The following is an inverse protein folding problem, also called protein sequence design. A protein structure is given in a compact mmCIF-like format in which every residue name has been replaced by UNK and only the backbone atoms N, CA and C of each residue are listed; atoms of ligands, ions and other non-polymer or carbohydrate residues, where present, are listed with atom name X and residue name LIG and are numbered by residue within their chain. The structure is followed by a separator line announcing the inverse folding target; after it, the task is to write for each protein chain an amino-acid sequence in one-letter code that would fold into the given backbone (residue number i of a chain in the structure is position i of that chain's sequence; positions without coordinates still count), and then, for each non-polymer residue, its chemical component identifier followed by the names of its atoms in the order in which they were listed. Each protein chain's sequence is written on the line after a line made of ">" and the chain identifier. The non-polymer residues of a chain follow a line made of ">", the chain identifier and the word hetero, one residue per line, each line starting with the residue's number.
data_IF_075018780639
#
_entry.id   IF_075018780639
#
_cell.length_a   1.000
_cell.length_b   1.000
_cell.length_c   1.000
_cell.angle_alpha   90.00
_cell.angle_beta   90.00
_cell.angle_gamma   90.00
#
_symmetry.space_group_name_H-M   'P 1'
#
loop_
_entity.id
_entity.type
_entity.pdbx_description
1 polymer ?
#
# COMPACT_ATOMS: atom_id res chain seq x y z
N UNK A 1 -15.50 18.34 -13.61
CA UNK A 1 -14.44 17.68 -12.65
C UNK A 1 -14.86 16.04 -12.29
N UNK A 2 -14.43 15.15 -13.05
CA UNK A 2 -14.32 13.73 -12.53
C UNK A 2 -14.05 13.36 -11.51
N UNK A 3 -14.84 13.09 -10.36
CA UNK A 3 -14.84 12.78 -9.03
C UNK A 3 -14.76 10.84 -9.01
N UNK A 4 -13.93 10.87 -8.48
CA UNK A 4 -13.49 9.47 -8.65
C UNK A 4 -11.81 8.71 -8.45
N UNK A 5 -11.83 7.58 -7.93
CA UNK A 5 -10.64 6.72 -7.32
C UNK A 5 -10.40 5.61 -8.48
N UNK A 6 -8.87 5.43 -8.69
CA UNK A 6 -8.81 4.59 -9.73
C UNK A 6 -7.32 3.84 -8.49
N UNK A 7 -7.57 2.74 -8.33
CA UNK A 7 -7.02 2.24 -7.52
C UNK A 7 -6.26 0.62 -8.27
N UNK A 8 -4.80 0.82 -8.06
CA UNK A 8 -4.06 -0.48 -8.88
C UNK A 8 -3.44 -0.54 -7.33
N UNK A 9 -3.71 -2.45 -7.58
CA UNK A 9 -2.93 -2.86 -6.14
C UNK A 9 -1.85 -4.08 -6.97
N UNK A 10 -1.10 -3.54 -6.72
CA UNK A 10 -0.10 -5.11 -6.88
C UNK A 10 0.73 -5.90 -5.69
N UNK A 11 0.22 -6.82 -5.65
CA UNK A 11 0.99 -7.68 -4.76
C UNK A 11 1.26 -8.94 -5.33
N UNK A 12 3.25 -8.50 -5.46
CA UNK A 12 3.76 -9.38 -6.37
C UNK A 12 4.58 -10.46 -5.68
N UNK A 13 4.33 -12.10 -6.08
CA UNK A 13 4.46 -12.98 -5.37
C UNK A 13 6.14 -13.29 -6.30
N UNK A 14 7.59 -13.47 -5.61
CA UNK A 14 8.37 -13.63 -5.89
C UNK A 14 8.45 -14.79 -6.34
N UNK A 15 8.53 -15.55 -7.60
CA UNK A 15 8.39 -16.94 -8.57
C UNK A 15 8.93 -18.21 -7.31
N UNK A 16 8.33 -19.42 -7.73
CA UNK A 16 8.55 -20.54 -7.25
C UNK A 16 9.68 -20.96 -6.21
N UNK A 17 11.09 -20.54 -6.86
CA UNK A 17 12.46 -20.91 -6.26
C UNK A 17 12.65 -19.97 -5.32
N UNK A 18 11.76 -18.51 -5.15
CA UNK A 18 11.70 -17.76 -3.78
C UNK A 18 10.62 -18.11 -2.99
N UNK A 19 9.97 -19.32 -3.39
CA UNK A 19 8.79 -19.36 -2.08
C UNK A 19 9.22 -19.19 -0.83
N UNK A 20 10.09 -18.15 0.02
CA UNK A 20 10.10 -18.28 0.78
C UNK A 20 8.43 -17.60 1.38
N UNK A 21 7.59 -18.45 2.92
CA UNK A 21 6.69 -18.03 3.09
C UNK A 21 6.14 -16.44 2.85
N UNK A 22 7.22 -15.88 2.34
CA UNK A 22 6.10 -14.17 2.30
C UNK A 22 5.69 -13.75 1.06
N UNK A 23 5.44 -14.89 -0.54
CA UNK A 23 5.14 -14.21 -0.97
C UNK A 23 3.76 -14.40 -0.97
N UNK A 24 2.84 -15.49 -0.34
CA UNK A 24 1.66 -15.40 -0.27
C UNK A 24 1.10 -14.74 0.30
N UNK A 25 1.96 -13.83 1.30
CA UNK A 25 0.98 -13.00 2.55
C UNK A 25 1.13 -11.55 1.88
N UNK A 26 1.95 -10.71 0.26
CA UNK A 26 2.38 -10.05 -0.11
C UNK A 26 0.50 -9.96 -1.26
N UNK A 27 0.51 -11.08 -1.50
CA UNK A 27 -1.04 -11.26 -2.48
C UNK A 27 -2.15 -11.46 -1.67
N UNK A 28 -2.05 -11.78 -0.13
CA UNK A 28 -3.17 -11.96 0.62
C UNK A 28 -3.46 -10.44 0.85
N UNK A 29 -2.25 -9.67 1.17
CA UNK A 29 -2.18 -8.45 1.88
C UNK A 29 -3.18 -7.39 0.76
N UNK A 30 -2.29 -7.77 -0.51
CA UNK A 30 -3.02 -7.10 -1.98
C UNK A 30 -4.57 -6.96 -1.88
N UNK A 31 -4.97 -8.48 -2.17
CA UNK A 31 -6.21 -8.63 -1.67
C UNK A 31 -7.38 -7.85 -0.60
N UNK A 32 -6.42 -8.06 0.38
CA UNK A 32 -7.37 -7.32 1.35
C UNK A 32 -7.25 -5.66 1.66
N UNK A 33 -6.23 -5.40 1.02
CA UNK A 33 -6.36 -3.39 0.79
C UNK A 33 -7.23 -3.08 -0.04
N UNK A 34 -7.08 -4.14 -1.17
CA UNK A 34 -8.09 -3.95 -2.44
C UNK A 34 -9.63 -3.73 -2.31
N UNK A 35 -9.79 -4.65 -1.26
CA UNK A 35 -11.36 -5.24 -0.97
C UNK A 35 -12.03 -4.02 0.19
N UNK A 36 -10.22 -3.22 0.91
CA UNK A 36 -10.90 -2.69 2.17
C UNK A 36 -10.79 -0.92 2.04
N UNK A 37 -10.16 -0.56 1.26
CA UNK A 37 -9.25 0.27 1.16
C UNK A 37 -10.27 1.48 0.17
N UNK A 38 -11.36 1.01 -1.08
CA UNK A 38 -12.35 1.98 -1.48
C UNK A 38 -12.94 1.87 -0.69
N UNK A 39 -13.79 1.72 0.08
CA UNK A 39 -14.58 2.48 0.75
C UNK A 39 -14.18 2.88 2.07
N UNK A 40 -12.75 2.96 2.56
CA UNK A 40 -12.12 3.63 3.63
C UNK A 40 -11.93 5.27 2.79
N UNK A 41 -11.74 5.31 1.25
CA UNK A 41 -11.98 7.17 0.85
C UNK A 41 -12.84 7.61 0.63
N UNK A 42 -12.65 9.13 1.75
CA UNK A 42 -13.89 9.64 1.75
C UNK A 42 -14.70 10.13 0.25
N UNK A 43 -13.28 10.66 -0.60
CA UNK A 43 -13.28 11.24 -1.80
C UNK A 43 -13.94 10.89 -2.86
N UNK A 44 -14.36 9.46 -2.86
CA UNK A 44 -14.24 8.41 -3.75
C UNK A 44 -15.83 9.06 -4.59
N UNK A 45 -16.66 9.73 -3.58
CA UNK A 45 -17.98 10.60 -4.74
C UNK A 45 -19.29 9.36 -5.09
N UNK A 46 -19.87 10.03 -5.68
CA UNK A 46 -20.72 9.24 -6.34
C UNK A 46 -20.53 8.39 -7.53
N UNK A 47 -19.33 8.27 -7.95
CA UNK A 47 -18.92 7.36 -8.98
C UNK A 47 -17.94 6.37 -8.28
N UNK A 48 -17.53 6.71 -7.14
CA UNK A 48 -17.27 5.40 -6.52
C UNK A 48 -15.68 4.93 -6.64
N UNK A 49 -15.17 3.72 -5.94
CA UNK A 49 -13.59 3.90 -6.48
C UNK A 49 -13.82 2.99 -7.32
N UNK A 50 -12.97 2.77 -8.56
CA UNK A 50 -12.64 1.32 -9.56
C UNK A 50 -11.23 0.86 -8.86
N UNK A 51 -11.39 -0.59 -8.71
CA UNK A 51 -10.33 -1.35 -8.28
C UNK A 51 -9.56 -2.15 -9.64
N UNK A 52 -8.29 -2.17 -9.39
CA UNK A 52 -7.39 -3.10 -10.20
C UNK A 52 -6.38 -3.85 -9.53
N UNK A 53 -6.95 -5.21 -8.98
CA UNK A 53 -5.89 -6.01 -8.46
C UNK A 53 -4.89 -6.83 -9.45
N UNK A 54 -3.97 -6.57 -9.62
CA UNK A 54 -3.50 -7.29 -10.41
C UNK A 54 -2.54 -8.71 -9.79
N UNK A 55 -2.64 -9.99 -10.52
CA UNK A 55 -2.81 -10.74 -10.31
C UNK A 55 -1.06 -11.05 -9.83
N UNK A 56 -1.31 -12.26 -8.93
CA UNK A 56 0.46 -12.07 -7.92
C UNK A 56 1.30 -12.45 -8.72
N UNK A 57 1.28 -13.55 -9.24
CA UNK A 57 2.26 -14.27 -10.53
C UNK A 57 2.26 -13.27 -11.70
N UNK A 58 1.56 -12.22 -11.90
CA UNK A 58 1.83 -11.49 -13.23
C UNK A 58 3.26 -10.67 -13.93
N UNK A 59 4.00 -10.75 -15.06
CA UNK A 59 5.32 -10.01 -15.12
C UNK A 59 5.31 -8.72 -15.01
N UNK A 60 6.19 -8.23 -14.95
CA UNK A 60 6.50 -6.62 -15.08
C UNK A 60 5.55 -5.79 -16.48
N UNK A 61 5.58 -6.58 -17.29
CA UNK A 61 4.80 -5.86 -18.08
C UNK A 61 3.24 -5.98 -18.31
N UNK A 62 2.52 -7.40 -17.93
CA UNK A 62 1.25 -7.11 -17.11
C UNK A 62 1.00 -6.33 -16.55
N UNK A 63 1.74 -5.73 -15.37
CA UNK A 63 1.69 -5.06 -14.24
C UNK A 63 1.78 -3.69 -14.73
N UNK A 64 2.49 -3.45 -15.48
CA UNK A 64 2.60 -2.13 -16.58
C UNK A 64 1.58 -1.82 -16.82
N UNK A 65 1.10 -2.40 -17.99
CA UNK A 65 -0.06 -2.60 -18.87
C UNK A 65 -1.56 -2.04 -17.93
N UNK A 66 -1.48 -2.99 -16.56
CA UNK A 66 -2.48 -2.91 -15.84
C UNK A 66 -2.11 -1.28 -15.31
N UNK A 67 -1.13 -0.79 -14.55
CA UNK A 67 -1.04 0.35 -14.22
C UNK A 67 -1.40 2.24 -15.44
N UNK A 68 -0.47 1.91 -16.71
CA UNK A 68 -0.91 2.45 -17.56
C UNK A 68 -2.94 3.01 -17.95
N UNK A 69 -3.58 1.42 -18.29
CA UNK A 69 -4.83 1.59 -18.13
C UNK A 69 -5.80 2.08 -17.12
N UNK A 70 -5.26 2.09 -15.85
CA UNK A 70 -5.13 2.66 -14.71
C UNK A 70 -5.43 4.24 -14.80
N UNK A 71 -3.90 4.87 -15.07
CA UNK A 71 -3.30 6.09 -15.78
C UNK A 71 -4.21 7.18 -16.90
N UNK A 72 -4.84 6.55 -17.59
CA UNK A 72 -5.41 6.73 -18.98
C UNK A 72 -6.61 7.06 -18.38
N UNK A 73 -7.13 6.81 -17.39
CA UNK A 73 -8.88 6.89 -17.00
C UNK A 73 -9.16 8.05 -16.38
N UNK A 74 -10.14 8.23 -16.50
CA UNK A 74 -10.79 9.88 -16.18
C UNK A 74 -11.00 9.98 -14.56
N UNK A 75 -10.04 10.01 -13.66
CA UNK A 75 -10.58 10.03 -12.46
C UNK A 75 -10.03 11.18 -11.61
N UNK A 76 -10.13 11.66 -10.40
CA UNK A 76 -9.24 12.37 -9.74
C UNK A 76 -8.10 12.43 -9.31
N UNK A 77 -7.97 10.85 -8.35
CA UNK A 77 -7.05 9.78 -7.62
C UNK A 77 -6.95 8.73 -8.66
N UNK A 78 -4.95 9.04 -8.55
CA UNK A 78 -4.78 7.56 -8.89
C UNK A 78 -3.71 6.97 -7.90
N UNK A 79 -4.27 6.34 -7.06
CA UNK A 79 -3.56 5.24 -5.77
C UNK A 79 -3.42 3.84 -6.56
N UNK A 80 -2.13 3.81 -5.89
CA UNK A 80 -1.06 2.49 -6.38
C UNK A 80 -0.53 2.11 -5.28
N UNK A 81 -0.83 1.07 -4.87
CA UNK A 81 -0.25 0.24 -3.68
C UNK A 81 0.64 -0.89 -4.52
N UNK A 82 1.86 -0.95 -3.80
CA UNK A 82 2.89 -2.04 -3.96
C UNK A 82 3.37 -3.05 -3.07
N UNK A 83 3.16 -4.05 -2.95
CA UNK A 83 3.45 -5.28 -1.53
C UNK A 83 4.44 -5.93 -2.42
N UNK A 84 5.55 -6.16 -1.68
CA UNK A 84 6.34 -7.37 -2.46
C UNK A 84 8.05 -7.13 -1.88
N UNK A 85 8.66 -7.60 -3.02
CA UNK A 85 9.96 -7.72 -2.71
C UNK A 85 10.95 -6.63 -4.14
N UNK A 86 11.83 -5.65 -3.18
CA UNK A 86 12.70 -4.78 -3.77
C UNK A 86 13.97 -5.57 -4.29
N UNK A 87 14.78 -5.26 -5.14
CA UNK A 87 15.72 -5.55 -5.47
C UNK A 87 16.56 -4.30 -6.33
N UNK A 88 17.69 -4.70 -6.19
CA UNK A 88 18.30 -3.39 -7.08
C UNK A 88 19.26 -4.03 -8.18
N UNK A 89 19.33 -2.87 -9.10
CA UNK A 89 20.56 -3.16 -10.22
C UNK A 89 21.92 -3.61 -9.58
N UNK A 90 22.92 -4.18 -10.18
CA UNK A 90 24.18 -4.67 -9.41
C UNK A 90 25.06 -3.19 -9.10
N UNK A 91 24.58 -1.79 -9.99
CA UNK A 91 25.31 -0.98 -9.02
C UNK A 91 24.65 0.09 -8.09
N UNK A 92 23.31 -0.78 -7.99
CA UNK A 92 22.26 -0.13 -7.41
C UNK A 92 22.17 1.21 -7.47
N UNK A 93 21.85 1.61 -8.63
CA UNK A 93 21.00 2.74 -9.28
C UNK A 93 19.55 2.72 -9.24
N UNK A 94 19.37 1.49 -9.58
CA UNK A 94 17.58 0.96 -9.95
C UNK A 94 17.02 0.09 -9.37
N UNK A 95 16.21 0.61 -8.74
CA UNK A 95 15.13 -0.61 -8.21
C UNK A 95 14.31 -1.39 -9.04
N UNK A 96 13.78 -2.23 -8.66
CA UNK A 96 13.03 -2.89 -9.15
C UNK A 96 11.81 -4.00 -8.34
N UNK A 97 10.58 -3.77 -8.50
CA UNK A 97 9.74 -4.60 -7.62
C UNK A 97 9.79 -6.43 -8.13
N UNK A 98 10.05 -7.47 -7.53
CA UNK A 98 10.40 -8.92 -7.75
C UNK A 98 8.60 -9.29 -8.17
N UNK A 99 8.64 -9.68 -9.88
CA UNK A 99 7.46 -10.48 -9.87
C UNK A 99 7.39 -11.58 -10.37
N UNK A 100 6.21 -12.14 -11.21
CA UNK A 100 5.52 -13.59 -11.21
C UNK A 100 6.90 -13.85 -12.32
N UNK A 101 7.61 -14.89 -12.30
CA UNK A 101 8.92 -15.41 -12.96
C UNK A 101 10.02 -14.83 -12.61
N UNK A 102 10.34 -14.21 -12.07
CA UNK A 102 11.85 -14.14 -11.91
C UNK A 102 12.81 -14.79 -10.80
N UNK A 103 13.90 -14.90 -11.67
CA UNK A 103 14.51 -15.80 -10.52
C UNK A 103 15.73 -15.05 -9.97
N UNK A 104 16.42 -15.46 -8.65
CA UNK A 104 17.72 -14.91 -8.07
C UNK A 104 18.28 -13.87 -8.94
N UNK A 105 19.02 -14.48 -10.54
CA UNK A 105 19.70 -14.08 -11.15
C UNK A 105 19.32 -13.18 -12.02
N UNK A 106 18.05 -12.87 -11.86
CA UNK A 106 17.27 -12.04 -13.02
C UNK A 106 16.50 -11.38 -12.41
N UNK A 107 16.42 -11.15 -11.85
CA UNK A 107 14.94 -10.33 -10.64
C UNK A 107 14.85 -8.85 -11.12
N UNK A 108 15.90 -8.47 -11.25
CA UNK A 108 16.27 -6.97 -10.85
C UNK A 108 15.74 -6.67 -12.80
N UNK A 109 16.22 -7.75 -13.57
CA UNK A 109 15.61 -7.01 -14.83
C UNK A 109 14.80 -7.84 -15.44
N UNK A 110 13.87 -8.54 -14.53
CA UNK A 110 12.24 -8.78 -15.09
C UNK A 110 11.27 -8.59 -14.31
N UNK A 111 12.23 -7.93 -12.84
CA UNK A 111 11.38 -7.04 -11.80
C UNK A 111 10.48 -6.03 -12.86
N UNK A 112 9.25 -5.28 -11.90
CA UNK A 112 8.86 -4.46 -12.33
C UNK A 112 9.48 -3.06 -12.09
N UNK A 113 10.28 -1.86 -12.83
CA UNK A 113 10.96 -0.94 -12.83
C UNK A 113 10.52 -0.11 -11.82
N UNK A 114 11.15 0.46 -10.89
CA UNK A 114 10.64 1.80 -9.94
C UNK A 114 9.92 3.05 -10.65
N UNK A 115 11.39 3.19 -11.26
CA UNK A 115 11.32 4.42 -12.48
C UNK A 115 9.97 4.23 -13.26
N UNK A 116 9.21 3.24 -14.23
CA UNK A 116 8.61 3.11 -14.76
C UNK A 116 7.28 3.44 -13.99
N UNK A 117 7.07 2.75 -12.75
CA UNK A 117 6.17 2.92 -11.82
C UNK A 117 5.62 4.57 -11.75
N UNK A 118 6.89 5.33 -11.30
CA UNK A 118 6.65 6.60 -11.03
C UNK A 118 6.32 7.24 -12.48
N UNK A 119 6.97 6.83 -13.59
CA UNK A 119 7.04 7.53 -14.67
C UNK A 119 5.59 7.32 -15.30
N UNK A 120 5.06 6.56 -14.98
CA UNK A 120 3.21 6.35 -15.44
C UNK A 120 2.55 6.95 -14.53
N UNK A 121 2.43 7.12 -13.24
CA UNK A 121 2.13 7.67 -12.17
C UNK A 121 1.87 9.69 -12.72
N UNK A 122 3.20 10.00 -12.77
CA UNK A 122 3.82 11.59 -13.22
C UNK A 122 2.62 11.88 -14.29
N UNK A 123 3.13 10.75 -15.27
CA UNK A 123 1.95 10.71 -16.72
C UNK A 123 0.67 10.79 -17.00
N UNK A 124 0.09 10.48 -15.85
CA UNK A 124 -1.33 9.84 -16.15
C UNK A 124 -2.08 10.88 -15.92
N UNK A 125 -3.61 11.03 -16.12
CA UNK A 125 -4.56 12.48 -16.46
C UNK A 125 -5.02 12.23 -15.32
N UNK A 126 -4.55 11.87 -14.26
CA UNK A 126 -5.60 12.24 -12.95
C UNK A 126 -4.81 13.37 -12.13
N UNK A 127 -5.85 14.24 -11.41
CA UNK A 127 -5.53 15.52 -10.91
C UNK A 127 -4.03 15.23 -9.48
N UNK A 128 -4.37 13.82 -8.86
CA UNK A 128 -3.88 13.87 -7.60
C UNK A 128 -3.14 12.15 -7.78
N UNK A 129 -2.21 11.99 -7.05
CA UNK A 129 -1.27 10.50 -6.91
C UNK A 129 -1.28 10.43 -5.76
N UNK A 130 -1.51 8.76 -5.41
CA UNK A 130 -0.53 8.06 -4.19
C UNK A 130 0.09 6.98 -4.51
N UNK A 131 1.50 6.70 -3.98
CA UNK A 131 2.46 5.45 -3.90
C UNK A 131 2.02 4.73 -2.67
N UNK A 132 1.46 4.39 -2.55
CA UNK A 132 1.45 3.32 -1.12
C UNK A 132 2.80 2.40 -1.18
N UNK A 133 3.33 2.00 -0.43
CA UNK A 133 4.58 0.66 -0.37
C UNK A 133 4.60 -0.03 0.72
N UNK A 134 4.32 -1.21 0.58
CA UNK A 134 4.98 -2.05 1.37
C UNK A 134 5.94 -3.39 1.18
N UNK A 135 7.25 -3.11 1.33
CA UNK A 135 8.08 -3.57 0.93
C UNK A 135 9.19 -4.22 2.22
N UNK A 136 9.91 -5.64 1.24
CA UNK A 136 11.38 -5.84 2.02
C UNK A 136 11.92 -5.69 1.08
N UNK A 137 13.69 -4.97 0.94
CA UNK A 137 14.90 -4.78 0.49
C UNK A 137 15.51 -6.03 0.07
N UNK A 138 15.72 -6.17 -0.49
CA UNK A 138 17.09 -7.48 -0.34
C UNK A 138 18.30 -6.73 0.16
N UNK A 139 19.88 -7.58 0.48
CA UNK A 139 20.83 -6.95 0.44
C UNK A 139 21.22 -5.78 -0.03
N UNK A 140 21.32 -6.57 -1.51
CA UNK A 140 21.90 -4.90 -2.68
C UNK A 140 20.57 -3.71 -2.67
N UNK A 141 19.51 -3.85 -2.72
CA UNK A 141 18.28 -3.03 -2.35
C UNK A 141 18.47 -2.31 -1.24
N UNK A 142 18.25 -2.82 -0.15
CA UNK A 142 18.92 -2.15 1.02
C UNK A 142 20.16 -1.55 1.35
N UNK A 143 21.34 -1.66 0.66
CA UNK A 143 22.57 -0.95 0.53
C UNK A 143 22.34 0.06 -0.51
N UNK A 144 21.58 0.14 -1.56
CA UNK A 144 21.20 1.20 -2.00
C UNK A 144 20.49 1.80 -1.36
N UNK A 145 19.60 1.51 -0.58
CA UNK A 145 19.06 2.58 -0.12
C UNK A 145 19.61 3.34 1.23
N UNK A 146 20.51 2.91 1.82
CA UNK A 146 21.18 3.48 3.10
C UNK A 146 22.47 4.43 2.23
N UNK A 147 23.27 4.15 0.97
CA UNK A 147 24.06 4.87 0.44
C UNK A 147 23.33 6.45 0.09
N UNK A 148 22.34 6.64 -0.04
CA UNK A 148 21.92 7.69 -0.95
C UNK A 148 22.20 8.79 0.80
N UNK A 149 22.72 9.78 0.49
CA UNK A 149 23.21 11.14 1.54
C UNK A 149 21.97 11.42 2.05
N UNK A 150 20.57 11.81 1.42
CA UNK A 150 19.62 12.27 2.17
C UNK A 150 18.82 10.80 2.84
N UNK A 151 19.03 10.11 2.33
CA UNK A 151 17.89 8.51 2.99
C UNK A 151 17.73 7.82 1.81
N UNK A 152 16.93 6.91 2.09
CA UNK A 152 16.01 6.23 1.30
C UNK A 152 14.92 6.78 0.60
N UNK A 153 14.64 7.88 0.67
CA UNK A 153 14.00 9.26 -0.23
C UNK A 153 13.82 8.99 -1.01
N UNK A 154 15.69 9.32 -1.68
CA UNK A 154 16.09 9.77 -2.71
C UNK A 154 15.85 8.44 -4.52
N UNK A 155 15.98 7.84 -3.82
CA UNK A 155 16.10 6.47 -4.75
C UNK A 155 14.17 6.19 -5.18
N UNK A 156 13.76 6.53 -4.20
CA UNK A 156 12.06 5.81 -4.22
C UNK A 156 10.99 7.22 -4.24
N UNK A 157 11.73 8.51 -3.90
CA UNK A 157 10.68 9.59 -4.18
C UNK A 157 10.89 10.42 -5.50
N UNK A 158 9.94 10.77 -5.88
CA UNK A 158 9.26 11.81 -6.85
C UNK A 158 8.80 13.20 -6.39
N UNK A 159 8.96 14.33 -6.36
CA UNK A 159 8.61 15.30 -6.10
C UNK A 159 7.13 15.44 -6.85
N UNK A 160 6.85 14.82 -7.41
CA UNK A 160 5.19 14.78 -8.45
C UNK A 160 4.18 13.45 -7.67
N UNK A 161 4.98 12.58 -6.99
CA UNK A 161 4.23 11.48 -6.67
C UNK A 161 4.81 11.37 -5.07
N UNK A 162 3.42 11.63 -4.10
CA UNK A 162 3.52 11.48 -2.75
C UNK A 162 3.84 9.91 -2.56
N UNK A 163 4.70 9.63 -1.87
CA UNK A 163 4.89 8.33 -1.04
C UNK A 163 4.74 8.14 0.08
N UNK A 164 3.88 6.82 0.55
CA UNK A 164 3.46 6.59 1.76
C UNK A 164 3.37 5.12 1.92
N UNK A 165 4.64 5.04 2.75
CA UNK A 165 4.68 2.93 3.23
C UNK A 165 6.13 2.85 3.68
N UNK A 166 5.99 1.91 3.87
CA UNK A 166 7.64 1.27 4.76
C UNK A 166 8.48 0.39 3.86
N UNK A 167 9.45 0.39 3.86
CA UNK A 167 10.28 -0.21 3.09
C UNK A 167 11.20 -1.63 4.25
N UNK A 168 11.39 -2.73 4.35
CA UNK A 168 12.08 -3.15 5.42
C UNK A 168 12.87 -4.07 5.15
N UNK A 169 14.53 -4.44 5.52
CA UNK A 169 15.10 -4.96 5.37
C UNK A 169 14.75 -6.53 5.11
N UNK A 170 14.96 -6.97 4.28
CA UNK A 170 14.63 -8.83 4.18
C UNK A 170 15.70 -9.12 5.21
N UNK A 171 15.11 -10.09 6.14
CA UNK A 171 15.31 -11.11 6.87
C UNK A 171 15.25 -12.54 6.85
N UNK A 172 16.40 -13.64 6.31
CA UNK A 172 15.68 -14.42 6.48
C UNK A 172 14.76 -15.40 7.82
N UNK A 173 13.86 -16.25 7.75
CA UNK A 173 13.81 -17.01 8.81
C UNK A 173 14.54 -17.17 9.84
N UNK A 174 14.60 -17.05 10.99
CA UNK A 174 15.15 -18.05 11.97
C UNK A 174 14.50 -18.40 12.87
N UNK A 175 14.89 -19.57 13.05
CA UNK A 175 13.86 -20.62 14.46
C UNK A 175 13.49 -19.48 15.32
N UNK A 176 12.27 -19.92 15.74
CA UNK A 176 11.96 -18.92 16.75
C UNK A 176 11.60 -17.48 16.60
N UNK A 177 11.77 -17.02 15.48
CA UNK A 177 10.98 -15.31 15.11
C UNK A 177 10.57 -15.43 13.72
N UNK A 178 8.73 -14.82 13.73
CA UNK A 178 8.33 -14.73 12.51
C UNK A 178 9.20 -13.56 11.90
N UNK A 179 9.10 -13.33 10.53
CA UNK A 179 9.95 -12.42 9.71
C UNK A 179 8.62 -11.75 9.03
N UNK A 180 8.63 -10.53 9.37
CA UNK A 180 7.70 -9.41 8.94
C UNK A 180 7.54 -9.30 7.44
N UNK A 181 6.59 -9.51 6.89
CA UNK A 181 6.35 -9.54 5.10
C UNK A 181 5.91 -8.51 4.97
N UNK A 182 5.90 -7.87 3.60
CA UNK A 182 4.69 -7.40 2.92
C UNK A 182 3.43 -8.17 3.34
N UNK A 183 2.37 -6.93 3.56
CA UNK A 183 0.99 -7.96 3.62
C UNK A 183 0.70 -8.19 4.85
N UNK A 184 1.42 -8.53 5.59
CA UNK A 184 1.73 -9.77 6.62
C UNK A 184 1.79 -8.77 7.99
N UNK A 185 1.06 -9.45 9.29
CA UNK A 185 1.11 -8.84 10.94
C UNK A 185 2.44 -7.97 10.74
N UNK A 186 2.13 -6.72 11.69
CA UNK A 186 3.60 -6.32 11.92
C UNK A 186 3.97 -5.40 10.56
N UNK A 187 3.28 -5.52 9.13
CA UNK A 187 3.85 -4.69 7.83
C UNK A 187 2.97 -3.29 7.92
N UNK A 188 3.34 -2.48 7.18
CA UNK A 188 2.60 -1.50 6.96
C UNK A 188 0.98 -1.60 6.35
N UNK A 189 0.74 -2.08 5.32
CA UNK A 189 -0.54 -2.44 5.17
C UNK A 189 -1.02 -3.16 6.76
N UNK A 190 -1.11 -3.77 7.18
CA UNK A 190 -1.57 -4.59 8.39
C UNK A 190 -1.76 -2.93 9.31
N UNK A 191 -0.46 -1.93 9.36
CA UNK A 191 -1.05 -1.19 10.26
C UNK A 191 -2.18 -0.12 10.19
N UNK A 192 -1.86 0.23 8.81
CA UNK A 192 -2.79 0.94 7.84
C UNK A 192 -4.05 0.80 8.26
N UNK A 193 -4.25 -0.35 7.77
CA UNK A 193 -5.77 -1.14 8.08
C UNK A 193 -6.53 -1.24 9.22
N UNK A 194 -5.66 -1.49 10.34
CA UNK A 194 -5.57 -1.67 11.91
C UNK A 194 -5.88 0.14 12.44
N UNK A 195 -5.12 0.63 11.58
CA UNK A 195 -5.76 2.42 12.01
C UNK A 195 -6.76 3.22 11.51
N UNK A 196 -6.95 2.49 10.13
CA UNK A 196 -8.18 2.66 9.37
C UNK A 196 -9.42 2.16 10.23
N UNK A 197 -9.71 1.01 10.66
CA UNK A 197 -10.48 0.08 11.12
C UNK A 197 -11.07 0.68 12.51
N UNK A 198 -9.99 0.98 13.32
CA UNK A 198 -9.86 1.82 14.76
C UNK A 198 -10.69 3.76 14.59
N UNK A 199 -10.10 4.37 13.69
CA UNK A 199 -10.04 5.63 13.38
C UNK A 199 -9.69 6.46 14.53
N UNK A 200 -9.54 7.23 14.30
CA UNK A 200 -8.51 8.57 14.94
C UNK A 200 -9.76 9.30 16.07
N UNK A 201 -9.76 8.85 17.50
CA UNK A 201 -10.09 9.55 18.16
C UNK A 201 -9.76 11.22 18.51
N UNK A 202 -11.18 11.98 18.37
CA UNK A 202 -10.81 13.54 18.24
C UNK A 202 -10.23 14.07 17.07
N UNK A 203 -10.22 13.15 15.83
CA UNK A 203 -10.04 14.00 14.76
C UNK A 203 -11.10 14.07 13.73
N UNK A 204 -11.36 14.91 13.23
CA UNK A 204 -12.28 14.74 11.83
C UNK A 204 -12.69 13.69 11.23
N UNK A 205 -13.97 13.78 10.46
CA UNK A 205 -14.74 12.65 9.73
C UNK A 205 -13.64 12.68 9.01
N UNK A 206 -12.87 12.76 8.19
CA UNK A 206 -11.95 12.99 7.24
C UNK A 206 -10.76 13.19 8.07
N UNK A 207 -9.99 12.29 7.06
CA UNK A 207 -8.32 12.58 7.98
C UNK A 207 -7.52 12.33 5.92
N UNK A 208 -6.53 12.99 6.74
CA UNK A 208 -5.26 13.07 5.27
C UNK A 208 -4.26 11.65 5.80
N UNK A 209 -3.49 11.19 4.75
CA UNK A 209 -2.24 10.36 5.40
C UNK A 209 -1.59 10.79 6.07
N UNK A 210 -1.36 11.94 5.76
CA UNK A 210 -0.68 12.73 7.29
C UNK A 210 -0.76 12.72 8.50
N UNK A 211 -2.54 12.70 8.65
CA UNK A 211 -2.93 12.84 10.08
C UNK A 211 -2.39 11.26 10.47
N UNK A 212 -2.77 10.54 9.32
CA UNK A 212 -2.92 9.03 10.13
C UNK A 212 -1.33 8.60 10.32
N UNK A 213 -0.60 9.52 9.96
CA UNK A 213 0.83 9.03 9.96
C UNK A 213 1.37 8.50 11.61
N UNK A 214 1.22 9.31 12.92
CA UNK A 214 1.92 9.10 13.92
C UNK A 214 1.00 7.63 14.35
N UNK A 215 -0.02 7.33 14.27
CA UNK A 215 -0.81 6.31 14.44
C UNK A 215 -0.26 5.03 13.93
N UNK A 216 -0.12 4.85 12.64
CA UNK A 216 0.93 3.74 11.73
C UNK A 216 2.13 3.75 12.45
N UNK A 217 3.00 5.10 12.81
CA UNK A 217 4.27 4.50 13.21
C UNK A 217 3.68 4.22 14.85
N UNK A 218 2.98 4.16 15.55
CA UNK A 218 2.89 3.47 16.58
C UNK A 218 2.68 2.05 17.14
N UNK A 219 1.49 1.77 15.60
CA UNK A 219 0.92 0.56 15.40
C UNK A 219 2.10 -0.35 14.73
N UNK A 220 3.53 0.18 13.85
CA UNK A 220 4.72 -0.32 13.49
C UNK A 220 5.72 -0.64 14.62
N UNK A 221 5.70 0.51 15.63
CA UNK A 221 6.79 0.30 16.73
C UNK A 221 6.55 -0.33 17.44
N UNK A 222 4.95 -1.29 18.10
CA UNK A 222 4.51 -2.08 18.38
C UNK A 222 5.02 -3.56 18.23
N UNK A 223 4.78 -3.62 16.75
CA UNK A 223 4.98 -4.59 15.83
C UNK A 223 6.65 -4.75 15.88
N UNK A 224 7.54 -3.82 15.62
CA UNK A 224 8.98 -3.82 16.08
C UNK A 224 9.18 -4.27 16.83
N UNK A 225 8.99 -4.33 18.28
CA UNK A 225 9.05 -4.68 19.57
C UNK A 225 8.49 -6.53 20.13
N UNK A 226 7.38 -6.19 19.29
CA UNK A 226 6.76 -8.00 19.29
C UNK A 226 7.25 -8.79 18.51
N UNK A 227 7.94 -8.14 17.17
CA UNK A 227 8.25 -9.41 16.15
C UNK A 227 9.90 -9.34 16.12
N UNK A 228 10.55 -8.02 16.79
CA UNK A 228 12.03 -8.37 16.61
C UNK A 228 12.54 -7.39 14.99
N UNK A 229 11.83 -6.72 14.18
CA UNK A 229 11.87 -6.27 13.01
C UNK A 229 13.10 -5.39 13.35
N UNK A 230 14.43 -5.36 12.78
CA UNK A 230 15.37 -4.69 13.08
C UNK A 230 15.51 -3.63 11.37
N UNK A 231 15.92 -2.50 10.90
CA UNK A 231 16.20 -1.98 9.99
C UNK A 231 15.07 -1.66 9.11
N UNK A 232 14.14 -1.00 9.44
CA UNK A 232 12.65 -0.52 8.50
C UNK A 232 12.75 0.42 8.35
N UNK A 233 12.38 1.44 7.40
CA UNK A 233 12.53 2.93 6.70
C UNK A 233 11.03 3.19 6.73
N UNK A 234 10.52 3.93 7.50
CA UNK A 234 9.23 4.43 7.64
C UNK A 234 8.88 5.64 6.18
N UNK A 235 8.17 5.91 5.20
CA UNK A 235 8.33 6.71 4.52
C UNK A 235 6.59 7.39 4.49
N UNK A 236 6.81 9.19 5.27
CA UNK A 236 5.97 9.69 4.84
C UNK A 236 5.74 10.11 3.90
N UNK A 237 4.11 10.34 3.99
CA UNK A 237 3.58 10.84 2.73
C UNK A 237 3.96 12.54 2.86
N UNK A 238 4.91 12.86 1.66
CA UNK A 238 4.79 14.56 1.46
C UNK A 238 2.89 15.12 1.38
N UNK A 239 3.24 16.81 1.92
CA UNK A 239 2.39 17.33 2.07
C UNK A 239 1.57 17.31 0.98
N UNK A 240 1.75 17.30 -0.19
CA UNK A 240 1.01 16.89 -1.34
C UNK A 240 -0.06 16.23 -1.48
N UNK A 241 -0.09 15.53 -0.73
CA UNK A 241 -1.59 14.43 -0.85
C UNK A 241 -2.44 14.86 0.03
N UNK A 242 -3.39 15.21 -0.68
CA UNK A 242 -5.34 15.28 -0.32
C UNK A 242 -5.84 14.16 -0.40
N UNK A 243 -5.51 13.08 -0.58
CA UNK A 243 -6.49 12.11 -0.20
C UNK A 243 -7.27 12.35 1.22
N UNK A 244 -8.59 11.71 1.13
CA UNK A 244 -8.98 12.16 2.29
C UNK A 244 -9.61 10.55 2.90
N UNK A 245 -9.20 10.31 4.12
CA UNK A 245 -9.87 8.82 4.36
C UNK A 245 -11.22 8.81 5.30
N UNK A 246 -12.02 7.77 5.39
CA UNK A 246 -12.88 8.34 6.85
C UNK A 246 -12.80 7.77 8.23
N UNK A 247 -12.78 8.46 9.00
CA UNK A 247 -11.79 8.38 10.45
C UNK A 247 -13.29 7.84 10.90
N UNK A 248 -13.75 6.37 11.38
CA UNK A 248 -14.62 5.60 11.86
C UNK A 248 -14.93 5.83 13.40
N UNK A 249 -13.35 6.29 13.82
CA UNK A 249 -13.55 7.02 15.33
C UNK A 249 -14.60 8.34 15.32
N UNK A 250 -14.82 9.45 14.49
CA UNK A 250 -15.78 9.88 14.15
C UNK A 250 -17.19 10.22 13.93
N UNK A 251 -17.15 8.75 13.14
CA UNK A 251 -18.68 8.48 12.91
C UNK A 251 -18.97 7.48 13.64
N UNK A 252 -18.74 6.51 14.88
CA UNK A 252 -18.71 6.05 16.06
C UNK A 252 -19.36 7.05 17.24
N UNK A 253 -18.51 8.43 16.82
CA UNK A 253 -18.49 8.88 18.15
C UNK A 253 -20.09 10.07 18.00
N UNK A 254 -19.98 10.52 17.22
CA UNK A 254 -21.51 11.01 16.45
C UNK A 254 -22.66 10.10 16.39
N UNK A 255 -22.36 8.59 16.09
CA UNK A 255 -23.61 7.99 16.14
C UNK A 255 -23.74 7.42 18.27
N UNK A 256 -23.09 7.46 18.61
CA UNK A 256 -23.07 7.48 19.89
C UNK A 256 -23.72 8.78 20.83
N UNK A 257 -23.92 9.70 20.67
CA UNK A 257 -24.26 10.97 20.33
C UNK A 257 -25.84 11.11 20.26
N UNK A 258 -26.10 9.87 19.14
CA UNK A 258 -27.36 9.98 18.88
C UNK A 258 -28.15 8.88 19.64
N UNK A 259 -29.38 9.14 20.24
CA UNK A 259 -30.04 7.91 20.77
C UNK A 259 -30.52 7.44 19.76
N UNK A 260 -29.96 6.86 19.05
CA UNK A 260 -30.39 6.02 18.04
C UNK A 260 -30.87 4.39 18.24
N UNK A 261 -32.06 4.18 18.12
CA UNK A 261 -32.56 2.45 18.33
C UNK A 261 -31.58 1.90 17.41
N UNK A 262 -31.55 0.57 18.37
CA UNK A 262 -30.59 -1.00 17.72
C UNK A 262 -31.07 -0.87 16.18
N UNK A 263 -32.21 -0.76 15.64
CA UNK A 263 -32.80 -1.63 14.11
C UNK A 263 -31.71 -0.34 13.51
N UNK A 264 -32.02 1.34 13.63
CA UNK A 264 -31.18 1.98 13.06
C UNK A 264 -29.47 1.86 12.98
N UNK A 265 -28.97 1.46 13.96
CA UNK A 265 -27.83 1.48 13.81
C UNK A 265 -27.27 -0.47 12.88
N UNK A 266 -27.94 -1.36 13.27
CA UNK A 266 -28.16 -2.25 12.67
C UNK A 266 -28.14 -2.22 10.77
N UNK A 267 -28.74 -1.00 10.64
CA UNK A 267 -29.06 -0.47 9.07
C UNK A 267 -27.95 0.25 8.37
N UNK A 268 -27.47 1.44 9.41
CA UNK A 268 -26.27 1.56 8.87
C UNK A 268 -24.99 0.84 8.96
N UNK A 269 -25.28 -0.17 10.03
CA UNK A 269 -24.21 -1.15 9.60
C UNK A 269 -24.08 -2.07 8.20
N UNK A 270 -25.38 -2.25 7.92
CA UNK A 270 -25.11 -3.07 6.79
C UNK A 270 -25.03 -2.16 5.34
N UNK A 271 -25.77 -1.03 5.30
CA UNK A 271 -24.70 -0.28 4.30
C UNK A 271 -23.48 0.37 4.36
N UNK A 272 -22.95 -0.39 5.62
CA UNK A 272 -21.18 0.24 5.33
C UNK A 272 -20.79 -1.44 5.17
N UNK A 273 -21.58 -2.44 5.07
CA UNK A 273 -20.31 -3.50 4.97
C UNK A 273 -19.98 -3.66 3.60
N UNK A 274 -18.86 -4.22 3.37
CA UNK A 274 -18.72 -4.42 1.73
C UNK A 274 -20.04 -5.34 1.09
N UNK A 275 -20.17 -5.03 -0.08
CA UNK A 275 -20.90 -5.60 -0.94
C UNK A 275 -20.23 -7.24 -1.19
N UNK A 276 -20.96 -8.01 -0.70
CA UNK A 276 -20.24 -9.66 -1.25
C UNK A 276 -19.93 -9.83 -2.48
N UNK A 277 -19.10 -10.38 -2.89
CA UNK A 277 -18.79 -10.37 -4.39
C UNK A 277 -20.15 -11.09 -5.16
N UNK A 278 -20.06 -10.73 -6.39
CA UNK A 278 -21.29 -11.96 -7.27
C UNK A 278 -20.79 -12.88 -7.29
N UNK A 279 -21.63 -14.11 -6.53
CA UNK A 279 -21.37 -15.67 -7.31
C UNK A 279 -21.14 -15.84 -8.35
N UNK A 280 -20.04 -16.18 -9.03
CA UNK A 280 -19.24 -17.20 -10.16
C UNK A 280 -20.38 -17.92 -10.50
#
# INVERSE_FOLDING_TARGET
>A
MSGGIELVVIGADGGPERAHAGSARAADGARRLAAELPGRCFDAGARGSRVTLVAPEADANAMLTALRAAAQRPARWLVVALLGQLVADPRGRRLALVTGGSTPDNAYRRGLAWDWVVSTMVHGDQEETLLLVDAVADKDAWGALERGEEGAGELLSHSRVPLWGRVARYQPPRRGRDTVLPGGEGSFTWALDRVLEHGLPGAPAAVAPTDLQAAVETQLAWAESAYGVAGARLLAPGEQGRLLLRNRAAVRGALAGLSLSEELLAVLWRESAPMDPPSA
#
